data_IF_767970884838
#
_entry.id   IF_767970884838
#
_cell.length_a   1.000
_cell.length_b   1.000
_cell.length_c   1.000
_cell.angle_alpha   90.00
_cell.angle_beta   90.00
_cell.angle_gamma   90.00
#
_symmetry.space_group_name_H-M   'P 1'
#
loop_
_entity.id
_entity.type
_entity.pdbx_description
1 polymer ?
#
# COMPACT_ATOMS: atom_id res chain seq x y z
N UNK A 1 20.75 20.19 -27.08
CA UNK A 1 20.17 19.15 -28.04
C UNK A 1 18.85 19.55 -28.70
N UNK A 2 18.08 19.11 -28.14
CA UNK A 2 16.50 19.48 -29.21
C UNK A 2 16.82 20.57 -29.93
N UNK A 3 17.09 21.86 -29.60
CA UNK A 3 16.86 22.92 -30.44
C UNK A 3 17.82 23.19 -31.56
N UNK A 4 19.34 22.46 -31.05
CA UNK A 4 20.32 21.87 -32.28
C UNK A 4 20.12 21.01 -33.22
N UNK A 5 19.16 20.37 -33.00
CA UNK A 5 18.61 18.84 -33.83
C UNK A 5 17.19 19.56 -34.16
N UNK A 6 16.65 20.05 -34.11
CA UNK A 6 14.59 21.03 -34.75
C UNK A 6 14.78 22.09 -35.27
N UNK A 7 15.96 23.05 -34.93
CA UNK A 7 15.65 24.38 -35.02
C UNK A 7 14.61 25.34 -34.20
N UNK A 8 14.30 24.58 -33.06
CA UNK A 8 12.73 24.89 -32.12
C UNK A 8 13.21 25.11 -31.17
N UNK A 9 12.93 25.64 -29.76
CA UNK A 9 12.54 25.54 -28.43
C UNK A 9 11.57 24.59 -28.04
N UNK A 10 12.24 23.81 -27.21
CA UNK A 10 11.60 22.71 -26.38
C UNK A 10 10.32 23.16 -25.86
N UNK A 11 9.21 23.34 -26.17
CA UNK A 11 7.87 23.95 -25.09
C UNK A 11 7.54 22.74 -24.31
N UNK A 12 7.04 22.96 -22.72
CA UNK A 12 6.12 22.30 -22.21
C UNK A 12 7.28 21.50 -21.68
N UNK A 13 8.25 21.83 -21.35
CA UNK A 13 9.58 21.18 -20.34
C UNK A 13 9.01 21.20 -18.73
N UNK A 14 9.23 19.93 -18.45
CA UNK A 14 9.08 19.45 -17.13
C UNK A 14 7.11 18.42 -17.18
N UNK A 15 6.80 18.33 -18.46
CA UNK A 15 5.86 17.45 -18.42
C UNK A 15 6.68 16.37 -18.92
N UNK A 16 5.95 15.08 -17.83
CA UNK A 16 6.83 14.11 -18.46
C UNK A 16 6.74 13.26 -20.04
N UNK A 17 5.45 13.45 -19.75
CA UNK A 17 5.41 13.00 -21.51
C UNK A 17 6.04 13.73 -22.56
N UNK A 18 5.86 15.10 -22.59
CA UNK A 18 6.51 15.83 -23.20
C UNK A 18 8.30 15.41 -23.55
N UNK A 19 8.65 15.29 -22.22
CA UNK A 19 10.14 15.32 -22.12
C UNK A 19 10.67 13.48 -22.64
N UNK A 20 9.53 12.84 -22.19
CA UNK A 20 9.62 11.12 -23.04
C UNK A 20 10.14 11.29 -24.59
N UNK A 21 9.07 11.96 -25.06
CA UNK A 21 8.88 12.46 -26.50
C UNK A 21 10.02 13.03 -27.20
N UNK A 22 10.48 13.74 -26.47
CA UNK A 22 11.20 15.22 -26.61
C UNK A 22 12.29 14.15 -27.12
N UNK A 23 13.02 13.42 -25.83
CA UNK A 23 14.03 12.58 -25.78
C UNK A 23 14.00 11.56 -26.75
N UNK A 24 13.21 10.77 -27.01
CA UNK A 24 12.40 9.92 -28.49
C UNK A 24 12.95 10.63 -29.62
N UNK A 25 12.20 11.65 -29.99
CA UNK A 25 12.95 12.30 -30.98
C UNK A 25 14.41 12.76 -31.46
N UNK A 26 14.87 13.33 -30.14
CA UNK A 26 16.26 13.34 -30.26
C UNK A 26 17.32 12.20 -30.54
N UNK A 27 17.12 11.15 -29.98
CA UNK A 27 17.39 9.96 -30.26
C UNK A 27 17.75 9.68 -31.43
N UNK A 28 16.08 9.37 -32.23
CA UNK A 28 16.11 9.18 -33.70
C UNK A 28 16.20 9.58 -34.92
N UNK A 29 16.73 11.11 -34.32
CA UNK A 29 17.37 12.22 -34.93
C UNK A 29 19.01 11.94 -35.08
N UNK A 30 19.35 11.54 -34.01
CA UNK A 30 21.19 11.34 -33.74
C UNK A 30 21.23 9.92 -34.88
N UNK A 31 20.31 8.94 -34.56
CA UNK A 31 20.49 8.06 -35.11
C UNK A 31 20.34 7.92 -36.87
N UNK A 32 19.85 8.68 -37.36
CA UNK A 32 19.13 9.09 -38.90
C UNK A 32 20.76 9.65 -38.88
N UNK A 33 21.07 10.63 -38.10
CA UNK A 33 22.02 11.54 -38.41
C UNK A 33 23.74 10.71 -38.72
N UNK A 34 23.48 9.33 -38.23
CA UNK A 34 24.50 8.66 -38.33
C UNK A 34 26.09 8.74 -37.15
N UNK A 35 25.46 9.84 -35.59
CA UNK A 35 26.06 9.75 -35.08
C UNK A 35 25.81 8.68 -33.88
N UNK A 36 24.70 7.86 -34.02
CA UNK A 36 24.76 7.07 -32.83
C UNK A 36 24.92 5.58 -33.92
N UNK A 37 25.98 5.26 -33.19
CA UNK A 37 26.44 3.62 -34.05
C UNK A 37 25.92 2.50 -33.04
N UNK A 38 25.09 1.68 -33.44
CA UNK A 38 24.41 0.38 -32.65
C UNK A 38 24.57 -0.52 -34.05
N UNK A 39 25.18 -1.37 -34.43
CA UNK A 39 25.07 -2.51 -34.61
C UNK A 39 23.26 -3.42 -35.46
N UNK A 40 22.82 -3.24 -34.41
CA UNK A 40 21.34 -3.64 -34.27
C UNK A 40 20.36 -2.41 -34.57
N UNK A 41 21.04 -1.28 -34.77
CA UNK A 41 19.91 -0.58 -35.70
C UNK A 41 20.44 0.31 -37.23
N UNK A 42 19.57 -0.12 -38.12
CA UNK A 42 20.38 0.11 -39.30
C UNK A 42 19.55 1.36 -39.84
N UNK A 43 19.93 2.17 -41.01
CA UNK A 43 19.46 3.07 -41.04
C UNK A 43 18.50 3.11 -42.11
N UNK A 44 17.81 2.06 -42.44
CA UNK A 44 16.68 2.03 -43.39
C UNK A 44 15.29 1.65 -42.83
N UNK A 45 15.69 1.25 -40.95
CA UNK A 45 14.48 0.72 -40.36
C UNK A 45 14.02 1.68 -39.28
N UNK A 46 14.86 2.90 -38.97
CA UNK A 46 14.24 3.97 -38.60
C UNK A 46 13.48 4.82 -38.79
N UNK A 47 11.79 4.69 -38.65
CA UNK A 47 10.54 5.14 -38.69
C UNK A 47 10.56 5.87 -37.18
N UNK A 48 10.98 6.89 -36.82
CA UNK A 48 10.11 7.46 -35.93
C UNK A 48 8.19 7.87 -36.11
N UNK A 49 7.61 7.16 -35.61
CA UNK A 49 6.18 7.23 -35.95
C UNK A 49 6.07 8.23 -34.34
N UNK A 50 5.83 9.26 -34.27
CA UNK A 50 4.65 9.83 -32.96
C UNK A 50 3.85 9.52 -32.36
N UNK A 51 4.00 8.52 -31.19
CA UNK A 51 3.41 8.38 -30.56
C UNK A 51 1.87 8.88 -30.50
N UNK A 52 1.08 9.10 -30.77
CA UNK A 52 -0.05 9.15 -30.85
C UNK A 52 -0.55 9.23 -29.27
N UNK A 53 -0.42 10.64 -28.66
CA UNK A 53 -0.88 10.62 -27.69
C UNK A 53 -2.24 9.89 -27.28
N UNK A 54 -2.53 8.75 -26.56
CA UNK A 54 -4.28 8.91 -26.45
C UNK A 54 -4.56 9.88 -26.14
N UNK A 55 -5.41 10.44 -26.56
CA UNK A 55 -5.84 12.09 -25.81
C UNK A 55 -6.44 11.31 -24.68
N UNK A 56 -6.34 11.49 -23.69
CA UNK A 56 -6.94 10.95 -22.56
C UNK A 56 -8.41 11.35 -22.34
N UNK A 57 -8.63 10.11 -23.05
CA UNK A 57 -10.43 10.42 -22.84
C UNK A 57 -10.54 10.09 -20.95
N UNK A 58 -9.39 9.84 -20.33
CA UNK A 58 -9.32 8.93 -19.00
C UNK A 58 -10.07 10.99 -18.47
N UNK A 59 -9.28 11.93 -18.49
CA UNK A 59 -10.01 13.23 -18.03
C UNK A 59 -11.32 13.84 -18.29
N UNK A 60 -11.98 13.39 -19.60
CA UNK A 60 -13.21 13.51 -20.06
C UNK A 60 -14.41 12.65 -19.67
N UNK A 61 -13.81 11.42 -19.20
CA UNK A 61 -14.96 10.57 -18.88
C UNK A 61 -14.59 10.83 -16.81
N UNK A 62 -13.92 11.70 -16.24
CA UNK A 62 -14.33 11.79 -14.91
C UNK A 62 -14.67 13.02 -14.88
N UNK A 63 -14.55 14.01 -16.11
CA UNK A 63 -15.82 14.97 -16.32
C UNK A 63 -17.22 14.95 -16.47
N UNK A 64 -17.84 13.89 -16.38
CA UNK A 64 -18.87 13.93 -16.91
C UNK A 64 -19.70 12.49 -15.80
N UNK A 65 -19.15 12.22 -14.50
CA UNK A 65 -20.05 12.27 -13.87
C UNK A 65 -19.80 13.22 -12.73
N UNK A 66 -20.31 14.54 -12.70
CA UNK A 66 -21.11 15.60 -12.17
C UNK A 66 -22.26 14.42 -11.53
N UNK A 67 -22.12 13.84 -10.92
CA UNK A 67 -23.52 13.37 -10.10
C UNK A 67 -23.63 14.61 -9.46
N UNK A 68 -24.58 15.61 -9.35
CA UNK A 68 -25.18 16.72 -8.80
C UNK A 68 -25.16 16.14 -7.41
N UNK A 69 -24.38 16.35 -6.79
CA UNK A 69 -24.64 16.14 -5.24
C UNK A 69 -25.05 17.38 -4.53
N UNK A 70 -26.56 17.33 -4.52
CA UNK A 70 -27.53 18.16 -3.66
C UNK A 70 -26.37 18.19 -2.52
N UNK A 71 -25.85 19.38 -1.81
CA UNK A 71 -25.40 19.51 -0.58
C UNK A 71 -26.15 19.31 0.50
N UNK A 72 -26.64 18.13 0.00
CA UNK A 72 -27.32 17.60 1.97
C UNK A 72 -26.67 17.36 2.94
N UNK A 73 -26.34 18.06 3.72
CA UNK A 73 -25.52 17.82 5.14
C UNK A 73 -26.39 17.23 5.70
N UNK A 74 -26.68 15.81 5.59
CA UNK A 74 -26.70 14.36 6.36
C UNK A 74 -25.48 13.74 6.67
N UNK A 75 -25.30 13.95 7.74
CA UNK A 75 -23.85 12.99 8.19
C UNK A 75 -24.29 11.81 7.70
N UNK A 76 -23.85 11.28 6.69
CA UNK A 76 -23.86 9.86 6.19
C UNK A 76 -22.96 9.45 7.10
N UNK A 77 -23.52 8.58 8.33
CA UNK A 77 -22.80 7.85 9.04
C UNK A 77 -22.71 6.83 8.43
N UNK A 78 -21.00 6.20 8.02
CA UNK A 78 -20.62 4.82 7.58
C UNK A 78 -20.75 3.91 8.49
N UNK A 79 -21.15 2.88 8.60
CA UNK A 79 -21.29 1.45 9.17
C UNK A 79 -19.92 0.80 9.45
N UNK A 80 -19.24 0.95 8.28
CA UNK A 80 -17.36 0.38 8.25
C UNK A 80 -16.85 1.34 7.11
N UNK A 81 -15.71 1.56 7.55
CA UNK A 81 -14.38 2.08 6.35
C UNK A 81 -13.42 1.24 6.51
N UNK A 82 -12.43 1.41 5.13
CA UNK A 82 -11.43 0.39 5.19
C UNK A 82 -10.06 1.38 5.78
N UNK A 83 -9.44 0.38 7.03
CA UNK A 83 -7.89 1.32 8.03
C UNK A 83 -6.75 0.77 7.22
N UNK A 84 -6.98 -0.64 6.65
CA UNK A 84 -5.72 -1.17 6.35
C UNK A 84 -5.84 -1.36 4.84
N UNK A 85 -5.54 -0.62 3.67
CA UNK A 85 -5.42 -0.63 2.24
C UNK A 85 -3.87 -0.45 1.73
N UNK A 86 -4.06 -1.05 0.31
CA UNK A 86 -2.28 -0.86 -0.10
C UNK A 86 -3.16 -0.11 -1.63
N UNK A 87 -2.34 1.20 -1.90
CA UNK A 87 -2.18 1.72 -2.83
C UNK A 87 -1.48 1.09 -4.17
N UNK A 88 -1.45 1.98 -5.71
CA UNK A 88 0.28 1.57 -6.29
C UNK A 88 1.00 1.70 -6.25
N UNK A 89 1.33 2.51 -4.78
CA UNK A 89 2.42 3.25 -3.96
C UNK A 89 3.03 2.32 -3.14
N UNK A 90 2.73 1.08 -3.08
CA UNK A 90 2.61 -0.16 -2.70
C UNK A 90 3.55 -0.91 -4.04
N UNK A 91 4.44 -0.67 -4.51
CA UNK A 91 5.14 -0.71 -5.57
C UNK A 91 5.31 -2.36 -5.68
N UNK A 92 5.15 -2.75 -6.78
CA UNK A 92 4.86 -4.06 -6.80
C UNK A 92 4.66 -5.38 -6.21
N UNK A 93 3.48 -4.20 -5.65
CA UNK A 93 2.84 -5.07 -4.55
C UNK A 93 1.03 -4.85 -4.53
N UNK A 94 0.77 -3.76 -4.65
CA UNK A 94 -0.26 -3.50 -5.03
C UNK A 94 -0.81 -3.14 -6.48
N UNK A 95 -2.54 -3.15 -7.00
CA UNK A 95 -2.75 -3.12 -7.92
C UNK A 95 -3.84 -1.64 -7.91
N UNK A 96 -4.00 -0.99 -6.72
CA UNK A 96 -5.26 -0.49 -6.63
C UNK A 96 -5.36 1.33 -6.85
N UNK A 97 -5.40 2.00 -7.73
CA UNK A 97 -4.61 3.34 -7.88
C UNK A 97 -5.60 4.44 -6.56
N UNK A 98 -4.87 5.27 -6.29
CA UNK A 98 -5.85 6.34 -5.65
C UNK A 98 -7.32 6.61 -6.16
N UNK A 99 -7.13 7.15 -7.18
CA UNK A 99 -8.72 7.66 -7.92
C UNK A 99 -9.57 6.14 -7.73
N UNK A 100 -9.11 4.87 -7.51
CA UNK A 100 -10.50 4.17 -7.69
C UNK A 100 -10.22 3.71 -6.45
N UNK A 101 -9.37 3.89 -5.12
CA UNK A 101 -9.77 3.78 -4.11
C UNK A 101 -11.08 4.58 -3.04
N UNK A 102 -10.67 6.19 -3.97
CA UNK A 102 -11.88 7.15 -3.21
C UNK A 102 -13.02 6.55 -4.48
N UNK A 103 -12.91 6.45 -5.37
CA UNK A 103 -14.38 6.01 -6.41
C UNK A 103 -14.90 5.12 -5.64
N UNK A 104 -14.55 3.94 -5.35
CA UNK A 104 -15.35 3.07 -4.39
C UNK A 104 -15.76 3.15 -3.56
N UNK A 105 -14.66 3.85 -2.85
CA UNK A 105 -15.20 4.63 -1.48
C UNK A 105 -16.91 5.35 -1.56
N UNK A 106 -16.60 6.10 -2.13
CA UNK A 106 -17.97 6.90 -2.81
C UNK A 106 -19.06 6.04 -3.36
N UNK A 107 -19.34 5.28 -3.82
CA UNK A 107 -20.30 3.93 -4.34
C UNK A 107 -20.34 3.39 -3.45
N UNK A 108 -19.30 3.12 -2.19
CA UNK A 108 -19.89 2.45 -1.27
C UNK A 108 -20.52 3.12 -0.16
N UNK A 109 -20.52 4.48 -0.28
CA UNK A 109 -20.89 4.97 0.89
C UNK A 109 -20.53 5.16 1.80
N UNK A 110 -18.78 5.00 1.63
CA UNK A 110 -17.70 5.41 2.90
C UNK A 110 -18.05 6.70 3.02
N UNK A 111 -17.66 7.60 4.37
CA UNK A 111 -17.03 8.68 4.39
C UNK A 111 -16.00 9.11 4.64
N UNK A 112 -15.37 8.02 4.99
CA UNK A 112 -13.95 8.38 5.26
C UNK A 112 -13.07 6.99 4.77
N UNK A 113 -12.13 7.16 4.13
CA UNK A 113 -10.65 5.95 4.03
C UNK A 113 -9.37 6.17 3.83
N UNK A 114 -8.99 4.80 4.08
CA UNK A 114 -7.04 5.03 4.68
C UNK A 114 -6.75 4.59 3.58
N UNK A 115 -5.25 5.34 3.68
CA UNK A 115 -4.26 4.51 3.11
C UNK A 115 -2.72 4.05 3.74
N UNK A 116 -2.59 2.85 3.59
CA UNK A 116 -1.34 2.31 4.47
C UNK A 116 -0.32 1.62 3.38
N UNK A 117 0.13 2.44 2.44
CA UNK A 117 1.24 1.79 1.78
C UNK A 117 2.29 1.65 2.47
N UNK A 118 2.90 0.07 2.33
CA UNK A 118 3.72 -0.78 2.85
C UNK A 118 5.45 0.18 2.39
N UNK A 119 5.94 0.37 3.54
CA UNK A 119 7.18 1.16 3.65
C UNK A 119 7.40 2.36 3.15
N UNK A 120 6.29 3.25 3.20
CA UNK A 120 6.28 4.24 2.31
C UNK A 120 4.82 5.30 2.51
N UNK A 121 5.28 6.38 2.10
CA UNK A 121 3.91 7.53 2.22
C UNK A 121 3.75 8.31 0.61
N UNK A 122 4.60 7.73 -0.41
CA UNK A 122 4.76 8.75 -1.16
C UNK A 122 3.36 8.81 -2.02
N UNK A 123 2.37 7.78 -2.04
CA UNK A 123 0.77 8.44 -1.91
C UNK A 123 0.22 9.16 -1.53
N UNK A 124 0.60 9.88 -0.48
CA UNK A 124 -0.33 10.41 0.86
C UNK A 124 -0.81 11.95 0.63
N UNK A 125 0.00 12.63 -0.30
CA UNK A 125 -0.14 13.64 -1.24
C UNK A 125 -1.46 13.84 -2.13
N UNK A 126 -1.20 12.74 -2.77
CA UNK A 126 -1.96 12.70 -4.04
C UNK A 126 -3.23 12.32 -3.51
N UNK A 127 -3.21 11.13 -2.27
CA UNK A 127 -4.86 10.78 -2.07
C UNK A 127 -5.29 11.69 -1.03
N UNK A 128 -4.74 12.51 -0.78
CA UNK A 128 -5.35 13.73 0.73
C UNK A 128 -6.49 14.42 -0.14
N UNK A 129 -4.99 15.35 -1.64
CA UNK A 129 -6.13 15.96 -2.47
C UNK A 129 -7.53 15.75 -3.12
N UNK A 130 -7.24 14.29 -3.73
CA UNK A 130 -8.14 13.55 -4.35
C UNK A 130 -9.75 13.06 -3.34
N UNK A 131 -8.99 12.35 -2.40
CA UNK A 131 -10.01 12.87 -1.26
C UNK A 131 -10.97 13.60 -0.77
N UNK A 132 -10.01 14.39 -0.31
CA UNK A 132 -10.98 16.17 -0.13
C UNK A 132 -11.53 16.59 -1.71
N UNK A 133 -11.38 16.69 -2.47
CA UNK A 133 -12.08 17.38 -3.21
C UNK A 133 -13.16 16.40 -3.76
N UNK A 134 -13.67 15.08 -2.77
CA UNK A 134 -14.38 14.37 -3.57
C UNK A 134 -15.18 14.06 -1.79
N UNK A 135 -14.74 15.09 -1.58
CA UNK A 135 -15.78 15.27 0.23
C UNK A 135 -15.35 13.22 1.26
N UNK A 136 -14.70 12.92 0.77
CA UNK A 136 -13.85 11.81 1.62
C UNK A 136 -13.10 11.94 2.46
N UNK A 137 -12.91 11.79 3.79
CA UNK A 137 -12.00 12.32 5.16
C UNK A 137 -10.92 11.57 4.72
N UNK A 138 -9.69 11.81 4.53
CA UNK A 138 -7.96 10.89 4.27
C UNK A 138 -8.06 10.83 5.83
N UNK A 139 -7.65 9.27 5.80
CA UNK A 139 -6.96 8.78 6.69
C UNK A 139 -5.57 8.13 6.24
N UNK A 140 -4.82 8.49 7.30
CA UNK A 140 -3.18 8.72 7.02
C UNK A 140 -2.46 7.65 7.70
N UNK A 141 -1.96 6.94 7.25
CA UNK A 141 -1.02 5.32 7.66
C UNK A 141 0.12 5.11 6.83
N UNK A 142 0.78 3.94 7.38
CA UNK A 142 1.69 3.42 6.35
C UNK A 142 1.93 1.94 7.07
N UNK A 143 2.07 0.98 6.57
CA UNK A 143 2.27 -0.32 7.06
C UNK A 143 4.07 -0.58 7.00
N UNK A 144 4.56 -0.45 7.77
CA UNK A 144 6.00 -0.14 8.45
C UNK A 144 6.78 -1.72 8.23
N UNK A 145 7.61 -1.66 7.88
CA UNK A 145 8.77 -3.08 7.93
C UNK A 145 9.23 -2.30 9.21
N UNK A 146 9.23 -3.59 10.42
CA UNK A 146 9.65 -3.73 11.60
C UNK A 146 10.77 -4.72 11.81
N UNK A 147 12.25 -3.80 12.32
CA UNK A 147 13.44 -5.13 12.55
C UNK A 147 13.91 -4.69 14.01
N UNK A 148 14.48 -5.50 14.56
CA UNK A 148 15.17 -5.51 15.77
C UNK A 148 16.24 -4.34 15.48
N UNK A 149 16.93 -4.27 15.20
CA UNK A 149 17.83 -3.00 14.83
C UNK A 149 17.86 -2.80 13.04
N UNK A 150 17.12 -1.18 13.12
CA UNK A 150 17.09 -0.86 11.76
C UNK A 150 18.16 -0.56 10.97
N UNK A 151 19.42 -0.47 11.56
CA UNK A 151 20.87 -0.41 11.30
C UNK A 151 21.76 -1.38 10.95
N UNK A 152 21.44 -2.63 11.48
CA UNK A 152 22.09 -3.57 11.20
C UNK A 152 21.72 -4.30 9.67
N UNK A 153 23.20 -4.48 8.77
CA UNK A 153 22.62 -4.70 7.23
C UNK A 153 23.87 -5.70 6.91
N UNK A 154 24.11 -6.40 7.79
CA UNK A 154 24.90 -7.47 7.90
C UNK A 154 24.13 -9.00 8.20
N UNK A 155 23.70 -9.93 7.48
CA UNK A 155 22.96 -11.03 7.98
C UNK A 155 23.50 -12.26 7.12
N UNK A 156 23.22 -13.69 7.43
CA UNK A 156 23.70 -14.97 7.75
C UNK A 156 22.21 -15.48 7.34
N UNK A 157 22.43 -16.79 6.97
CA UNK A 157 21.45 -17.99 6.94
C UNK A 157 20.78 -18.34 7.74
N UNK A 158 22.06 -18.56 9.09
CA UNK A 158 21.87 -18.42 10.42
C UNK A 158 21.00 -17.54 11.04
N UNK A 159 21.11 -16.29 10.84
CA UNK A 159 20.96 -14.73 11.42
C UNK A 159 20.23 -14.21 10.28
N UNK A 160 19.29 -14.28 9.84
CA UNK A 160 18.23 -13.39 8.39
C UNK A 160 18.04 -12.45 8.99
N UNK A 161 17.54 -12.07 7.96
CA UNK A 161 16.68 -10.46 8.73
C UNK A 161 15.41 -10.69 8.59
N UNK A 162 15.26 -10.64 10.37
CA UNK A 162 13.87 -10.73 10.42
C UNK A 162 13.00 -9.61 10.34
N UNK A 163 11.55 -9.66 10.06
CA UNK A 163 11.02 -8.23 9.79
C UNK A 163 9.69 -8.65 9.91
N UNK A 164 8.78 -7.74 10.49
CA UNK A 164 7.35 -7.72 10.86
C UNK A 164 6.33 -6.60 10.08
N UNK A 165 5.79 -6.62 9.66
CA UNK A 165 4.91 -5.70 9.34
C UNK A 165 4.06 -5.27 10.46
N UNK A 166 3.68 -3.60 10.50
CA UNK A 166 3.21 -3.02 11.72
C UNK A 166 2.29 -1.57 10.72
N UNK A 167 1.09 -1.44 10.84
CA UNK A 167 0.42 -0.51 10.84
C UNK A 167 0.69 0.48 11.64
N UNK A 168 0.61 1.88 11.12
CA UNK A 168 0.29 2.55 12.06
C UNK A 168 -0.61 3.81 11.45
N UNK A 169 -1.03 4.70 12.12
CA UNK A 169 -2.15 5.61 11.27
C UNK A 169 -2.49 7.06 12.04
N UNK A 170 -1.90 8.42 11.59
CA UNK A 170 -1.68 9.55 12.04
C UNK A 170 -3.13 9.95 12.91
N UNK A 171 -3.12 10.15 13.84
CA UNK A 171 -4.66 10.82 14.33
C UNK A 171 -4.49 12.12 14.30
N UNK A 172 -3.69 13.11 13.94
CA UNK A 172 -3.86 14.42 13.38
C UNK A 172 -2.80 14.76 12.59
N UNK A 173 -2.63 16.02 12.39
CA UNK A 173 -1.37 16.21 11.94
C UNK A 173 0.44 16.42 12.54
N UNK A 174 0.31 16.19 13.54
CA UNK A 174 1.32 16.07 14.33
C UNK A 174 1.76 14.53 14.17
N UNK A 175 0.73 13.46 14.18
CA UNK A 175 0.87 12.18 13.86
C UNK A 175 1.44 11.85 12.76
N UNK A 176 0.60 12.83 11.39
CA UNK A 176 1.09 12.62 10.28
C UNK A 176 2.58 13.35 10.16
N UNK A 177 3.08 14.42 10.69
CA UNK A 177 4.66 14.28 10.82
C UNK A 177 5.49 13.27 11.58
N UNK A 178 5.20 12.84 12.28
CA UNK A 178 5.23 11.82 13.28
C UNK A 178 5.70 10.21 12.12
N UNK A 179 4.51 10.16 11.30
CA UNK A 179 4.84 9.04 10.37
C UNK A 179 5.88 9.61 9.23
N UNK A 180 5.82 10.61 9.14
CA UNK A 180 6.82 11.11 8.13
C UNK A 180 8.22 11.30 8.52
N UNK A 181 8.22 11.45 9.47
CA UNK A 181 9.68 11.08 10.48
C UNK A 181 10.33 9.20 10.10
N UNK A 182 9.44 9.37 10.97
CA UNK A 182 9.36 7.95 10.76
C UNK A 182 9.59 6.78 9.16
N UNK A 183 9.20 7.16 7.87
CA UNK A 183 9.24 7.19 6.89
C UNK A 183 10.56 7.20 6.28
N UNK A 184 10.79 8.71 6.36
CA UNK A 184 12.01 9.83 6.26
C UNK A 184 13.60 8.14 6.84
N UNK A 185 13.17 7.99 8.30
CA UNK A 185 14.31 7.79 8.80
C UNK A 185 14.68 5.80 8.35
N UNK A 186 13.50 5.39 7.97
CA UNK A 186 13.69 3.90 7.65
C UNK A 186 13.87 4.16 6.10
N UNK A 187 14.09 5.19 5.38
CA UNK A 187 14.67 5.60 4.32
C UNK A 187 16.34 5.35 4.42
N UNK A 188 16.89 6.45 5.70
CA UNK A 188 18.18 6.90 5.56
C UNK A 188 18.97 6.22 6.84
N UNK A 189 18.28 6.07 7.24
CA UNK A 189 18.95 4.59 8.71
C UNK A 189 18.79 3.48 8.15
N UNK A 190 17.57 3.13 7.32
CA UNK A 190 17.22 1.33 8.04
C UNK A 190 16.86 0.77 6.69
N UNK A 191 17.29 1.20 6.01
CA UNK A 191 16.93 0.86 4.47
C UNK A 191 18.48 -0.17 3.84
N UNK A 192 17.72 -1.35 3.92
CA UNK A 192 18.06 -3.37 3.16
C UNK A 192 17.44 -3.76 2.49
N UNK A 193 17.89 -3.23 1.65
CA UNK A 193 17.57 -4.18 0.05
C UNK A 193 16.70 -3.07 -0.52
N UNK A 194 15.43 -3.77 -0.69
CA UNK A 194 14.21 -2.96 -0.64
C UNK A 194 13.44 -2.68 0.32
N UNK A 195 13.49 -2.84 1.52
CA UNK A 195 12.85 -2.79 2.88
C UNK A 195 13.47 -1.34 3.58
N UNK A 196 12.51 -0.39 3.54
CA UNK A 196 12.84 0.93 4.66
C UNK A 196 12.45 0.22 5.95
N UNK A 197 13.39 -0.32 6.62
CA UNK A 197 13.06 -0.89 8.28
C UNK A 197 12.83 0.64 9.57
N UNK A 198 11.82 0.76 9.84
CA UNK A 198 12.13 1.01 11.71
C UNK A 198 12.04 0.14 12.52
N UNK A 199 12.67 0.74 13.50
CA UNK A 199 12.47 -0.33 15.26
C UNK A 199 11.74 0.26 16.03
N UNK A 200 11.44 -0.57 17.46
CA UNK A 200 11.02 0.01 18.44
C UNK A 200 11.40 1.51 19.29
N UNK A 201 12.95 1.45 19.01
CA UNK A 201 13.25 2.58 19.08
C UNK A 201 12.74 3.96 18.94
N UNK A 202 12.53 3.76 17.14
CA UNK A 202 11.69 5.15 16.41
C UNK A 202 10.21 4.97 16.74
N UNK A 203 9.94 3.56 16.95
CA UNK A 203 8.45 3.85 17.43
C UNK A 203 7.92 4.18 18.75
N UNK A 204 8.98 4.22 19.66
CA UNK A 204 9.06 5.36 21.14
C UNK A 204 8.80 6.22 20.94
N UNK A 205 9.91 6.66 19.83
CA UNK A 205 10.11 8.51 19.94
C UNK A 205 9.06 9.17 19.05
N UNK A 206 8.53 7.86 18.23
CA UNK A 206 7.35 8.98 16.90
C UNK A 206 6.36 8.75 17.41
N UNK A 207 5.43 8.27 18.89
CA UNK A 207 3.93 7.51 18.85
C UNK A 207 3.52 7.83 19.43
N UNK A 208 3.35 9.23 19.52
CA UNK A 208 2.49 10.58 19.86
C UNK A 208 1.47 10.80 18.90
N UNK A 209 0.62 10.82 19.29
CA UNK A 209 -0.47 10.87 18.09
C UNK A 209 -0.91 10.14 17.18
N UNK A 210 -0.28 8.79 17.34
CA UNK A 210 -0.34 7.79 16.13
C UNK A 210 -1.49 6.68 16.80
N UNK A 211 -1.94 6.16 16.15
CA UNK A 211 -3.01 4.71 16.20
C UNK A 211 -2.14 3.61 15.95
N UNK A 212 -1.69 2.22 16.52
CA UNK A 212 -1.18 1.01 16.01
C UNK A 212 -2.46 0.25 16.00
N UNK A 213 -2.05 -0.71 15.38
CA UNK A 213 -3.17 -1.73 14.67
C UNK A 213 -1.74 -2.99 15.03
N UNK A 214 -2.37 -4.37 15.36
CA UNK A 214 -1.66 -5.79 15.44
C UNK A 214 -1.18 -5.91 14.18
N UNK A 215 -2.02 -5.88 13.50
CA UNK A 215 -1.61 -5.69 11.72
C UNK A 215 -2.32 -7.14 10.92
N UNK A 216 -1.86 -7.88 10.30
CA UNK A 216 -2.37 -8.54 9.60
C UNK A 216 -1.51 -10.11 9.68
N UNK A 217 -2.00 -10.95 8.97
CA UNK A 217 -0.72 -12.30 9.50
C UNK A 217 1.12 -11.76 9.15
N UNK A 218 1.65 -10.92 8.78
CA UNK A 218 2.45 -10.28 8.78
C UNK A 218 2.82 -9.54 9.79
N UNK A 219 2.07 -9.33 10.17
CA UNK A 219 2.39 -8.50 11.88
C UNK A 219 3.18 -8.99 13.09
N UNK A 220 3.71 -8.72 13.76
CA UNK A 220 4.70 -9.31 14.90
C UNK A 220 3.89 -10.34 15.88
N UNK A 221 2.01 -9.34 16.48
CA UNK A 221 1.82 -10.66 17.19
C UNK A 221 1.14 -11.96 16.37
N UNK A 222 0.34 -11.58 15.02
CA UNK A 222 0.24 -13.01 14.34
C UNK A 222 1.05 -13.70 13.86
N UNK A 223 2.36 -13.43 13.61
CA UNK A 223 3.84 -14.23 13.69
C UNK A 223 4.15 -14.83 14.77
N UNK A 224 3.98 -14.48 15.83
CA UNK A 224 4.41 -14.96 17.07
C UNK A 224 3.31 -15.98 17.37
N UNK A 225 2.00 -15.59 17.47
CA UNK A 225 0.70 -16.58 17.72
C UNK A 225 1.53 -18.26 16.85
N UNK A 226 1.41 -17.99 16.20
CA UNK A 226 2.11 -18.95 14.34
C UNK A 226 3.13 -19.87 15.15
N UNK A 227 4.15 -19.26 15.36
CA UNK A 227 5.37 -19.83 15.12
C UNK A 227 6.11 -19.73 16.53
N UNK A 228 5.79 -19.26 17.66
CA UNK A 228 6.26 -18.84 19.06
C UNK A 228 5.76 -19.81 19.96
N UNK A 229 3.71 -19.32 19.62
CA UNK A 229 3.27 -19.74 21.11
C UNK A 229 2.41 -18.09 21.44
N UNK A 230 1.64 -18.69 22.31
CA UNK A 230 0.33 -17.42 23.05
C UNK A 230 1.52 -16.52 23.66
N UNK A 231 2.27 -17.52 24.69
CA UNK A 231 2.83 -16.94 26.01
C UNK A 231 3.87 -15.76 25.28
N UNK A 232 4.46 -15.99 23.97
CA UNK A 232 5.72 -15.16 23.21
C UNK A 232 4.60 -14.11 22.45
N UNK A 233 3.90 -14.19 21.93
CA UNK A 233 2.47 -13.45 21.61
C UNK A 233 1.99 -12.35 22.72
N UNK A 234 2.07 -12.86 23.65
CA UNK A 234 1.57 -12.22 24.95
C UNK A 234 2.22 -11.05 25.73
N UNK A 235 3.50 -11.79 25.58
CA UNK A 235 4.89 -11.00 25.63
C UNK A 235 5.10 -9.38 25.03
N UNK A 236 4.62 -9.79 23.50
CA UNK A 236 5.27 -8.91 22.69
C UNK A 236 3.69 -7.93 22.64
N UNK A 237 2.38 -8.63 22.70
CA UNK A 237 1.40 -7.29 23.20
C UNK A 237 1.37 -6.75 24.17
N UNK A 238 2.10 -6.98 25.49
CA UNK A 238 2.14 -5.87 26.56
C UNK A 238 2.90 -4.67 26.43
N UNK A 239 4.33 -4.88 25.44
CA UNK A 239 5.04 -3.69 24.91
C UNK A 239 4.60 -3.25 24.44
N UNK A 240 3.29 -3.46 23.06
CA UNK A 240 2.37 -2.43 22.54
C UNK A 240 1.34 -1.89 23.39
N UNK A 241 0.70 -2.61 24.20
CA UNK A 241 -0.36 -1.90 25.09
C UNK A 241 0.46 -0.99 26.29
N UNK A 242 1.81 -1.00 26.60
CA UNK A 242 2.45 -0.15 27.37
C UNK A 242 3.24 1.19 26.48
N UNK A 243 3.66 0.85 25.18
CA UNK A 243 3.66 1.78 24.40
C UNK A 243 2.45 2.76 24.05
N UNK A 244 1.17 2.32 23.99
CA UNK A 244 0.32 3.16 22.88
C UNK A 244 -1.28 3.24 23.86
N UNK A 245 -0.94 2.46 24.63
CA UNK A 245 -2.49 2.25 25.56
C UNK A 245 -3.58 1.82 24.74
N UNK A 246 -4.49 3.10 24.67
CA UNK A 246 -6.37 3.06 24.22
C UNK A 246 -5.81 3.34 22.60
N UNK A 247 -4.64 3.64 22.09
CA UNK A 247 -4.15 3.67 20.58
C UNK A 247 -3.88 2.43 20.23
N UNK A 248 -3.73 1.56 21.27
CA UNK A 248 -3.46 -0.04 20.29
C UNK A 248 -4.78 -0.63 19.97
N UNK A 249 -4.92 -1.36 18.45
CA UNK A 249 -5.87 -2.20 17.96
C UNK A 249 -5.40 -3.18 17.56
N UNK A 250 -6.47 -4.24 18.08
CA UNK A 250 -6.36 -5.87 17.31
C UNK A 250 -7.07 -5.60 16.45
N UNK A 251 -6.41 -5.78 14.97
CA UNK A 251 -6.48 -6.20 13.98
C UNK A 251 -7.57 -7.43 13.40
N UNK A 252 -8.40 -7.45 12.98
CA UNK A 252 -8.95 -9.28 12.60
C UNK A 252 -9.39 -9.03 11.23
N UNK A 253 -8.40 -9.82 10.63
CA UNK A 253 -8.87 -10.06 9.00
C UNK A 253 -9.71 -11.67 8.67
N UNK A 254 -10.57 -11.99 7.59
CA UNK A 254 -11.12 -12.75 7.20
C UNK A 254 -10.93 -13.26 5.65
N UNK A 255 -9.97 -13.51 5.41
CA UNK A 255 -9.54 -14.09 3.98
C UNK A 255 -9.86 -15.74 3.91
N UNK A 256 -10.75 -16.81 4.72
CA UNK A 256 -11.15 -18.01 4.28
C UNK A 256 -9.94 -18.46 4.55
N UNK A 257 -8.51 -18.16 5.64
CA UNK A 257 -7.79 -19.15 5.60
C UNK A 257 -7.75 -19.46 7.21
N UNK A 258 -7.07 -20.85 7.77
CA UNK A 258 -7.35 -21.49 8.71
C UNK A 258 -6.32 -20.89 9.84
N UNK A 259 -5.00 -20.27 9.34
CA UNK A 259 -3.90 -19.71 10.37
C UNK A 259 -4.73 -18.22 10.93
N UNK A 260 -5.55 -17.81 9.88
CA UNK A 260 -5.97 -16.42 10.49
C UNK A 260 -7.36 -16.45 11.31
N UNK A 261 -7.89 -17.80 11.09
CA UNK A 261 -9.08 -17.79 12.26
C UNK A 261 -8.55 -18.52 13.58
N UNK A 262 -7.58 -18.86 13.67
CA UNK A 262 -6.64 -19.79 14.73
C UNK A 262 -6.12 -18.08 15.29
N UNK A 263 -5.52 -17.16 14.75
CA UNK A 263 -5.32 -15.82 14.75
C UNK A 263 -6.17 -14.95 15.65
N UNK A 264 -7.37 -15.24 15.06
CA UNK A 264 -8.44 -14.38 15.30
C UNK A 264 -9.09 -15.10 16.59
N UNK A 265 -8.73 -16.10 16.98
CA UNK A 265 -9.35 -16.49 18.49
C UNK A 265 -8.23 -16.26 19.03
N UNK A 266 -7.43 -16.27 19.31
CA UNK A 266 -6.34 -15.89 19.87
C UNK A 266 -6.46 -14.20 20.60
N UNK A 267 -6.72 -13.44 18.97
CA UNK A 267 -6.79 -11.73 19.45
C UNK A 267 -8.10 -11.90 20.18
N UNK A 268 -9.34 -12.25 20.00
CA UNK A 268 -10.62 -12.19 20.37
C UNK A 268 -9.82 -12.38 22.26
N UNK A 269 -9.37 -13.75 22.41
CA UNK A 269 -8.82 -13.76 24.11
C UNK A 269 -8.31 -12.78 24.97
N UNK A 270 -7.41 -11.97 24.02
CA UNK A 270 -6.19 -10.72 24.51
C UNK A 270 -7.51 -9.62 24.66
N UNK A 271 -8.04 -9.11 23.49
CA UNK A 271 -8.95 -8.25 23.58
C UNK A 271 -10.18 -8.50 25.07
N UNK A 272 -10.25 -9.28 25.38
CA UNK A 272 -11.37 -9.97 26.45
C UNK A 272 -10.39 -9.60 27.58
N UNK A 273 -9.22 -9.98 28.00
CA UNK A 273 -8.21 -10.77 29.17
C UNK A 273 -7.80 -9.12 28.94
N UNK A 274 -7.13 -8.07 28.29
CA UNK A 274 -6.52 -6.64 28.41
C UNK A 274 -7.33 -5.76 28.19
N UNK A 275 -8.79 -5.92 27.90
CA UNK A 275 -9.82 -4.73 27.13
C UNK A 275 -9.21 -4.20 26.48
N UNK A 276 -8.60 -4.57 25.08
CA UNK A 276 -7.87 -4.04 24.21
C UNK A 276 -9.19 -4.03 22.80
N UNK A 277 -9.30 -2.94 22.33
CA UNK A 277 -10.52 -2.81 21.33
C UNK A 277 -9.88 -3.70 19.87
N UNK A 278 -10.64 -4.00 19.45
CA UNK A 278 -10.58 -4.96 18.09
C UNK A 278 -11.34 -3.88 17.39
N UNK A 279 -10.75 -4.32 15.62
CA UNK A 279 -11.42 -3.45 14.13
C UNK A 279 -11.08 -4.78 13.26
N UNK A 280 -12.23 -4.80 12.34
CA UNK A 280 -12.36 -5.48 11.54
C UNK A 280 -11.29 -4.93 10.35
N UNK A 281 -10.44 -5.40 9.24
CA UNK A 281 -10.23 -5.03 8.33
C UNK A 281 -10.01 -6.20 6.67
N UNK A 282 -9.42 -5.90 5.98
CA UNK A 282 -9.58 -6.13 4.74
C UNK A 282 -8.48 -6.61 3.89
N UNK A 283 -6.76 -5.82 4.40
CA UNK A 283 -5.88 -5.93 4.29
C UNK A 283 -5.75 -5.83 2.17
N UNK A 284 -6.41 -4.71 1.70
CA UNK A 284 -6.76 -4.58 0.66
C UNK A 284 -5.73 -4.43 0.00
N UNK A 285 -5.63 -4.91 -1.30
CA UNK A 285 -4.55 -5.04 -2.63
C UNK A 285 -4.77 -4.71 -3.67
N UNK A 286 -6.33 -4.86 -3.84
CA UNK A 286 -6.80 -4.68 -5.71
C UNK A 286 -7.97 -4.04 -4.92
N UNK A 287 -8.89 -3.81 -6.34
CA UNK A 287 -10.00 -2.77 -6.40
C UNK A 287 -11.34 -3.99 -6.57
N UNK A 288 -11.31 -4.63 -7.52
CA UNK A 288 -12.35 -5.62 -7.75
C UNK A 288 -11.98 -7.32 -7.90
N UNK A 289 -12.83 -7.85 -7.31
CA UNK A 289 -12.12 -9.22 -7.32
C UNK A 289 -11.39 -10.53 -8.32
N UNK A 290 -11.95 -9.93 -9.60
CA UNK A 290 -11.18 -10.02 -10.89
C UNK A 290 -9.52 -9.40 -10.75
N UNK A 291 -9.44 -8.17 -10.08
CA UNK A 291 -8.03 -8.16 -10.30
C UNK A 291 -6.94 -8.58 -9.50
N UNK A 292 -7.69 -9.62 -8.75
CA UNK A 292 -6.23 -10.42 -8.15
C UNK A 292 -5.95 -11.30 -9.23
N UNK A 293 -6.26 -11.88 -10.72
CA UNK A 293 -4.94 -11.98 -11.16
C UNK A 293 -3.94 -11.31 -11.87
N UNK A 294 -4.10 -9.86 -11.81
CA UNK A 294 -3.01 -8.67 -12.77
C UNK A 294 -2.30 -8.49 -11.09
N UNK A 295 -3.10 -8.64 -10.65
CA UNK A 295 -2.31 -8.26 -8.87
C UNK A 295 -0.88 -10.00 -9.02
N UNK A 296 -1.57 -10.98 -8.76
CA UNK A 296 -0.91 -12.04 -8.63
C UNK A 296 0.53 -12.18 -10.20
N UNK A 297 -0.03 -11.58 -10.97
CA UNK A 297 1.01 -11.63 -12.21
C UNK A 297 2.29 -10.32 -11.74
N UNK A 298 1.86 -9.37 -11.60
CA UNK A 298 2.28 -8.23 -10.53
C UNK A 298 3.52 -8.72 -9.07
N UNK A 299 3.01 -9.63 -8.71
CA UNK A 299 3.96 -10.54 -7.74
C UNK A 299 4.64 -11.23 -8.47
N UNK A 300 4.60 -11.96 -9.62
CA UNK A 300 5.65 -12.79 -10.44
C UNK A 300 6.34 -11.49 -11.05
N UNK A 301 6.20 -10.69 -11.83
CA UNK A 301 7.41 -9.71 -12.16
C UNK A 301 8.25 -9.20 -11.03
N UNK A 302 7.58 -9.29 -9.72
CA UNK A 302 8.51 -8.18 -8.61
C UNK A 302 9.49 -9.78 -8.34
N UNK A 303 9.25 -10.69 -8.21
CA UNK A 303 9.52 -12.03 -7.60
C UNK A 303 10.80 -12.68 -8.96
N UNK A 304 10.62 -12.20 -10.38
CA UNK A 304 11.51 -12.74 -10.96
C UNK A 304 10.83 -14.14 -11.42
N UNK A 305 9.31 -14.36 -10.91
CA UNK A 305 8.61 -15.78 -11.20
C UNK A 305 8.14 -15.87 -12.27
N UNK A 306 7.34 -17.19 -12.41
CA UNK A 306 6.07 -17.47 -13.46
C UNK A 306 5.29 -17.98 -12.87
N UNK A 307 4.02 -17.09 -13.64
CA UNK A 307 2.77 -17.65 -12.89
C UNK A 307 2.11 -19.42 -12.32
N UNK A 308 2.86 -20.08 -13.35
CA UNK A 308 3.08 -21.72 -13.40
C UNK A 308 3.79 -21.75 -11.75
N UNK A 309 5.01 -21.17 -11.08
CA UNK A 309 5.22 -21.09 -10.33
C UNK A 309 4.49 -21.91 -9.27
N UNK A 310 3.69 -22.57 -8.18
CA UNK A 310 3.12 -23.24 -7.31
C UNK A 310 3.25 -21.85 -6.09
N UNK A 311 2.29 -21.14 -5.70
CA UNK A 311 2.33 -20.10 -4.21
C UNK A 311 2.88 -21.55 -3.15
N UNK A 312 3.66 -20.35 -1.87
CA UNK A 312 4.38 -21.40 -0.93
C UNK A 312 5.33 -20.97 -0.36
N UNK A 313 5.88 -21.17 0.32
CA UNK A 313 7.18 -21.41 1.08
C UNK A 313 8.04 -22.65 0.38
N UNK A 314 9.60 -22.29 0.56
CA UNK A 314 10.34 -22.95 0.52
C UNK A 314 10.97 -23.25 -1.31
N UNK A 315 11.76 -23.59 -1.98
CA UNK A 315 12.66 -23.90 -3.20
C UNK A 315 11.51 -24.54 -3.92
N UNK A 316 11.56 -23.90 -5.19
CA UNK A 316 10.62 -23.92 -6.39
C UNK A 316 9.42 -23.37 -6.21
N UNK A 317 9.13 -22.81 -4.72
CA UNK A 317 8.10 -21.79 -4.69
C UNK A 317 7.42 -20.06 -5.04
N UNK A 318 7.09 -19.84 -4.83
CA UNK A 318 6.82 -18.55 -4.84
C UNK A 318 6.02 -17.92 -4.11
N UNK A 319 6.00 -16.52 -4.04
CA UNK A 319 5.28 -15.85 -2.91
C UNK A 319 3.72 -15.19 -3.45
N UNK A 320 2.57 -15.24 -2.87
CA UNK A 320 1.20 -15.00 -3.63
C UNK A 320 0.62 -14.75 -2.35
N UNK A 321 -0.65 -14.32 -2.52
CA UNK A 321 -2.04 -14.51 -2.12
C UNK A 321 -2.36 -15.83 -2.05
N UNK A 322 -3.50 -16.38 -1.27
CA UNK A 322 -3.59 -17.84 -0.81
C UNK A 322 -5.12 -18.04 -1.73
N UNK A 323 -5.78 -16.62 -1.62
CA UNK A 323 -7.01 -16.62 -2.92
C UNK A 323 -7.04 -15.23 -3.06
N UNK A 324 -8.78 -14.94 -3.60
CA UNK A 324 -9.10 -13.75 -4.24
C UNK A 324 -9.82 -12.40 -3.08
N UNK A 325 -9.76 -12.65 -1.95
CA UNK A 325 -10.37 -12.04 -0.92
C UNK A 325 -10.15 -10.85 -0.68
N UNK A 326 -8.65 -10.15 -1.19
CA UNK A 326 -7.79 -9.05 -0.44
C UNK A 326 -8.74 -7.97 -1.67
N UNK A 327 -9.50 -7.94 -2.08
CA UNK A 327 -10.18 -6.71 -2.97
C UNK A 327 -10.82 -5.64 -2.10
N UNK A 328 -11.21 -4.64 -2.30
CA UNK A 328 -12.02 -3.29 -1.52
C UNK A 328 -13.87 -3.88 -1.12
N UNK A 329 -13.99 -4.67 -0.41
CA UNK A 329 -15.44 -5.06 -0.39
C UNK A 329 -15.98 -3.65 0.47
N UNK A 330 -17.39 -3.81 -0.10
CA UNK A 330 -18.30 -2.97 0.48
C UNK A 330 -18.55 -3.25 2.17
N UNK A 331 -19.18 -2.08 2.45
CA UNK A 331 -19.95 -2.08 3.91
C UNK A 331 -20.49 -3.00 4.17
N UNK A 332 -21.43 -4.04 3.43
CA UNK A 332 -22.56 -5.20 3.57
C UNK A 332 -21.40 -6.34 3.52
N UNK A 333 -20.64 -6.26 2.53
CA UNK A 333 -19.80 -7.56 2.81
C UNK A 333 -18.70 -7.81 4.55
N UNK A 334 -17.89 -6.72 3.96
CA UNK A 334 -17.38 -6.33 5.57
C UNK A 334 -18.50 -6.77 7.23
N UNK A 335 -19.62 -6.01 6.89
CA UNK A 335 -20.67 -6.59 7.96
C UNK A 335 -21.06 -8.07 7.90
N UNK A 336 -21.47 -8.33 6.49
CA UNK A 336 -21.75 -9.82 7.00
C UNK A 336 -20.68 -11.19 7.38
N UNK A 337 -19.34 -10.92 7.01
CA UNK A 337 -18.36 -11.56 6.90
C UNK A 337 -17.63 -11.52 8.49
N UNK A 338 -18.35 -10.49 9.64
CA UNK A 338 -18.31 -10.05 10.92
C UNK A 338 -19.34 -9.72 11.38
N UNK A 339 -20.65 -10.88 10.83
CA UNK A 339 -21.98 -10.70 11.33
C UNK A 339 -22.44 -11.23 13.16
N UNK A 340 -20.85 -12.33 13.30
CA UNK A 340 -20.66 -12.93 14.70
C UNK A 340 -20.15 -11.74 15.69
N UNK A 341 -19.03 -10.69 15.41
CA UNK A 341 -18.30 -10.14 15.89
C UNK A 341 -18.74 -8.39 15.60
N UNK A 342 -20.16 -7.96 15.76
CA UNK A 342 -20.18 -6.87 15.46
C UNK A 342 -19.51 -5.36 15.60
N UNK A 343 -19.02 -5.85 16.63
CA UNK A 343 -18.11 -4.67 18.07
C UNK A 343 -16.81 -4.29 17.18
N UNK A 344 -16.34 -5.41 16.04
CA UNK A 344 -15.29 -4.96 15.33
C UNK A 344 -15.39 -3.87 14.30
N UNK A 345 -16.88 -3.71 13.16
CA UNK A 345 -17.39 -3.00 12.87
C UNK A 345 -17.62 -1.54 13.32
N UNK A 346 -17.91 -1.46 14.25
CA UNK A 346 -18.39 0.18 15.34
C UNK A 346 -17.90 0.74 15.74
#
# INVERSE_FOLDING_TARGET
MYESLFGEKFSDAHDASFDVNATAKSFFKLAELGEYKNDDISKENIQYEEPKLRNSNFDKKIKKTEVSVEKNKNDIKSEFIHLHNHSQYSVLQATSSIEKIVSKSIEYKMNAVAITDLGNMFGVFKFNRIAQKNNIKPIIGCEFFVSEDRKKNKFTRDNPDKRFNQVLIAKNKDGYDNLSNLSSLAFTEGLYGQYPRIDKELIKKYKKNVIALSGNMFGVIPKLILNQGIEAAEEELKWWLDTFGEDFYLELNRHDIDEENHVNEVLLEFSKKYNIKIIAANDVFYIEKEDSTAHDILLCIKQGEFKSTPIGRGRGKRRGLKNDEYYFKSQNEMKNLFSDIPEAIN
#
